data_IF_550487097472
#
_entry.id   IF_550487097472
#
_cell.length_a   1.000
_cell.length_b   1.000
_cell.length_c   1.000
_cell.angle_alpha   90.00
_cell.angle_beta   90.00
_cell.angle_gamma   90.00
#
_symmetry.space_group_name_H-M   'P 1'
#
loop_
_entity.id
_entity.type
_entity.pdbx_description
1 polymer ?
#
# COMPACT_ATOMS: atom_id res chain seq x y z
N UNK A 1 -17.75 15.99 18.81
CA UNK A 1 -17.26 14.54 19.85
C UNK A 1 -16.22 14.00 18.54
N UNK A 2 -15.15 13.87 18.88
CA UNK A 2 -14.25 13.10 17.77
C UNK A 2 -14.24 11.58 18.52
N UNK A 3 -14.04 10.91 17.79
CA UNK A 3 -13.84 9.16 18.02
C UNK A 3 -12.85 8.55 16.87
N UNK A 4 -12.21 7.86 18.52
CA UNK A 4 -10.62 7.28 17.76
C UNK A 4 -10.87 6.20 17.39
N UNK A 5 -10.26 5.41 16.52
CA UNK A 5 -10.55 4.01 15.71
C UNK A 5 -9.12 3.71 16.38
N UNK A 6 -9.16 2.31 16.74
CA UNK A 6 -8.10 1.47 17.60
C UNK A 6 -7.34 0.91 15.66
N UNK A 7 -5.54 1.10 15.63
CA UNK A 7 -5.43 0.73 14.89
C UNK A 7 -5.66 -0.91 14.35
N UNK A 8 -5.85 -1.37 14.99
CA UNK A 8 -5.66 -3.35 14.90
C UNK A 8 -7.65 -3.01 14.37
N UNK A 9 -8.42 -2.38 14.27
CA UNK A 9 -9.22 -2.23 13.91
C UNK A 9 -10.01 -1.17 12.46
N UNK A 10 -8.90 -0.89 11.87
CA UNK A 10 -8.92 -0.05 10.91
C UNK A 10 -9.55 -0.21 9.52
N UNK A 11 -9.46 -1.07 8.92
CA UNK A 11 -10.04 -1.72 7.95
C UNK A 11 -11.69 -2.45 7.99
N UNK A 12 -11.83 -2.41 9.30
CA UNK A 12 -13.13 -3.03 9.45
C UNK A 12 -14.30 -2.12 9.78
N UNK A 13 -13.90 -0.83 10.36
CA UNK A 13 -13.89 0.84 10.96
C UNK A 13 -14.59 1.75 9.84
N UNK A 14 -13.33 1.54 8.84
CA UNK A 14 -13.48 2.30 7.40
C UNK A 14 -14.11 1.55 6.77
N UNK A 15 -14.73 0.05 7.05
CA UNK A 15 -15.42 -0.66 6.45
C UNK A 15 -15.18 -0.90 4.76
N UNK A 16 -13.64 -1.03 4.52
CA UNK A 16 -12.96 -1.09 3.64
C UNK A 16 -12.98 -2.82 3.12
N UNK A 17 -14.08 -2.66 1.39
CA UNK A 17 -14.24 -3.82 1.07
C UNK A 17 -13.36 -4.59 -0.38
N UNK A 18 -13.49 -5.31 -0.88
CA UNK A 18 -12.83 -5.58 -2.02
C UNK A 18 -13.22 -4.58 -2.96
N UNK A 19 -12.56 -4.58 -4.40
CA UNK A 19 -12.02 -3.69 -5.47
C UNK A 19 -12.06 -2.49 -5.02
N UNK A 20 -11.52 -1.67 -3.88
CA UNK A 20 -11.44 -0.24 -3.54
C UNK A 20 -10.54 0.23 -3.64
N UNK A 21 -10.57 1.49 -3.96
CA UNK A 21 -9.07 2.30 -4.32
C UNK A 21 -8.97 2.97 -3.07
N UNK A 22 -7.88 3.02 -2.35
CA UNK A 22 -7.80 3.73 -0.82
C UNK A 22 -6.54 4.66 -0.73
N UNK A 23 -6.85 5.99 -0.83
CA UNK A 23 -6.18 7.40 -1.07
C UNK A 23 -5.77 7.83 0.59
N UNK A 24 -4.35 7.43 1.38
CA UNK A 24 -4.36 8.17 2.53
C UNK A 24 -3.47 9.69 2.25
N UNK A 25 -4.25 10.66 2.53
CA UNK A 25 -3.82 12.10 2.41
C UNK A 25 -4.12 12.66 3.77
N UNK A 26 -3.27 13.91 3.31
CA UNK A 26 -3.01 14.74 5.45
C UNK A 26 -1.90 14.47 5.51
N UNK A 27 -1.35 15.29 6.97
CA UNK A 27 -0.48 15.49 7.71
C UNK A 27 -0.18 13.84 9.04
N UNK A 28 0.92 13.43 8.51
CA UNK A 28 1.04 12.56 9.82
C UNK A 28 0.49 10.86 9.19
N UNK A 29 1.10 10.08 9.94
CA UNK A 29 0.60 8.14 10.19
C UNK A 29 0.21 7.51 8.87
N UNK A 30 0.10 8.51 7.99
CA UNK A 30 0.13 7.89 6.39
C UNK A 30 0.75 6.30 6.10
N UNK A 31 2.16 6.22 5.95
CA UNK A 31 2.70 5.19 6.45
C UNK A 31 2.40 4.43 7.17
N UNK A 32 2.35 4.34 8.25
CA UNK A 32 1.73 3.31 9.09
C UNK A 32 0.12 3.09 8.87
N UNK A 33 -0.56 3.85 8.90
CA UNK A 33 -1.62 3.70 8.20
C UNK A 33 -2.06 2.85 6.89
N UNK A 34 -0.95 2.84 6.25
CA UNK A 34 -1.00 1.95 4.77
C UNK A 34 -0.19 0.85 5.25
N UNK A 35 0.56 0.81 6.14
CA UNK A 35 1.04 -0.86 6.20
C UNK A 35 -0.12 -1.48 7.49
N UNK A 36 -0.44 -0.87 8.26
CA UNK A 36 -1.74 -1.30 9.08
C UNK A 36 -2.80 -2.07 8.35
N UNK A 37 -3.34 -1.34 7.32
CA UNK A 37 -4.16 -1.66 6.45
C UNK A 37 -3.97 -3.00 5.31
N UNK A 38 -1.97 -3.01 5.01
CA UNK A 38 -2.44 -3.59 4.54
C UNK A 38 -2.09 -5.22 4.87
N UNK A 39 -1.81 -5.37 6.36
CA UNK A 39 -1.70 -6.27 7.19
C UNK A 39 -3.27 -6.95 7.62
N UNK A 40 -4.49 -5.70 7.89
CA UNK A 40 -5.78 -6.30 7.55
C UNK A 40 -6.75 -6.52 6.57
N UNK A 41 -6.67 -6.31 5.34
CA UNK A 41 -7.19 -6.37 4.72
C UNK A 41 -7.09 -8.09 3.72
N UNK A 42 -8.21 -8.99 3.73
CA UNK A 42 -7.98 -9.50 3.52
C UNK A 42 -8.23 -9.67 1.79
N UNK A 43 -7.68 -11.14 0.65
CA UNK A 43 -7.58 -11.26 -0.32
C UNK A 43 -6.39 -10.69 -1.31
N UNK A 44 -5.85 -9.91 -2.26
CA UNK A 44 -5.23 -9.59 -3.20
C UNK A 44 -4.95 -8.18 -2.49
N UNK A 45 -3.79 -7.60 -2.30
CA UNK A 45 -3.80 -6.14 -1.68
C UNK A 45 -2.39 -5.65 -3.07
N UNK A 46 -2.56 -4.50 -3.46
CA UNK A 46 -1.65 -3.52 -3.83
C UNK A 46 -1.44 -2.29 -3.00
N UNK A 47 -0.26 -2.38 -2.67
CA UNK A 47 0.54 -0.95 -1.93
C UNK A 47 1.25 -0.10 -2.22
N UNK A 48 1.27 0.86 -2.75
CA UNK A 48 2.23 2.33 -3.27
C UNK A 48 1.79 3.12 -2.28
N UNK A 49 3.04 4.39 -2.62
CA UNK A 49 2.85 5.55 -1.77
C UNK A 49 3.09 6.74 -2.78
N UNK A 50 2.60 7.49 -2.39
CA UNK A 50 1.88 8.63 -3.18
C UNK A 50 3.05 10.01 -3.27
N UNK A 51 3.82 9.43 -2.21
CA UNK A 51 5.12 10.37 -2.36
C UNK A 51 6.58 9.60 -1.62
N UNK A 52 7.97 10.34 -1.63
CA UNK A 52 8.58 9.43 -1.19
C UNK A 52 8.81 8.65 0.71
N UNK A 53 8.68 7.24 0.28
CA UNK A 53 9.01 6.83 1.39
C UNK A 53 10.35 6.46 1.71
N UNK A 54 10.93 6.05 3.26
CA UNK A 54 11.77 5.65 2.94
C UNK A 54 12.09 4.14 2.62
N UNK A 55 13.25 3.85 1.51
CA UNK A 55 13.19 2.85 1.35
C UNK A 55 13.49 1.30 1.71
N UNK A 56 13.50 1.58 2.97
CA UNK A 56 13.45 0.85 4.33
C UNK A 56 12.23 -0.01 4.86
N UNK A 57 11.50 0.84 4.29
CA UNK A 57 9.87 1.02 4.84
C UNK A 57 9.31 0.08 4.08
N UNK A 58 9.71 -1.09 3.87
CA UNK A 58 8.40 -2.32 2.91
C UNK A 58 7.58 -2.99 3.80
N UNK A 59 7.42 -3.09 5.41
CA UNK A 59 6.33 -3.44 5.98
C UNK A 59 7.05 -4.74 5.69
N UNK A 60 7.64 -5.58 5.24
CA UNK A 60 8.27 -7.22 5.25
C UNK A 60 7.37 -7.97 3.74
N UNK A 61 6.36 -6.65 3.40
CA UNK A 61 5.58 -7.07 2.24
C UNK A 61 6.75 -6.86 0.42
N UNK A 62 6.99 -7.98 0.08
CA UNK A 62 7.51 -8.28 -1.67
C UNK A 62 7.31 -7.30 -2.35
N UNK A 63 8.37 -6.43 -2.56
CA UNK A 63 8.55 -5.05 -3.39
C UNK A 63 8.82 -5.51 -4.71
N UNK A 64 7.98 -4.69 -5.24
CA UNK A 64 8.25 -4.56 -6.87
C UNK A 64 8.61 -3.04 -7.38
N UNK A 65 9.56 -3.13 -7.82
CA UNK A 65 10.29 -1.86 -8.84
C UNK A 65 9.58 -1.60 -10.00
N UNK A 66 9.40 -0.82 -10.74
CA UNK A 66 8.75 -0.36 -11.89
C UNK A 66 8.19 -1.64 -12.43
N UNK A 67 7.23 -2.34 -12.02
CA UNK A 67 6.71 -3.45 -12.38
C UNK A 67 5.64 -3.42 -13.19
N UNK A 68 5.83 -4.72 -14.40
CA UNK A 68 4.59 -4.93 -15.59
C UNK A 68 3.43 -5.52 -14.77
N UNK A 69 2.30 -5.37 -15.21
CA UNK A 69 1.05 -6.07 -14.64
C UNK A 69 0.83 -7.70 -14.76
N UNK A 70 1.67 -8.28 -15.53
CA UNK A 70 2.17 -9.59 -15.19
C UNK A 70 2.99 -9.35 -14.13
N UNK A 71 3.90 -9.13 -13.25
CA UNK A 71 5.00 -9.05 -12.43
C UNK A 71 4.12 -9.24 -11.15
N UNK A 72 3.21 -8.15 -11.04
CA UNK A 72 2.31 -7.67 -9.88
C UNK A 72 1.46 -9.05 -9.73
N UNK A 73 0.68 -9.33 -11.31
CA UNK A 73 -0.17 -10.48 -10.89
C UNK A 73 0.77 -11.65 -10.13
N UNK A 74 1.81 -12.48 -10.63
CA UNK A 74 2.71 -13.30 -10.70
C UNK A 74 3.48 -13.12 -8.87
N UNK A 75 3.39 -11.73 -8.43
CA UNK A 75 3.57 -12.06 -7.27
C UNK A 75 2.75 -12.09 -6.40
N UNK A 76 0.72 -11.39 -6.77
CA UNK A 76 0.26 -11.80 -5.70
C UNK A 76 -0.35 -13.13 -5.72
N UNK A 77 0.06 -13.95 -7.06
CA UNK A 77 -0.31 -15.21 -6.83
C UNK A 77 0.31 -15.89 -5.52
N UNK A 78 2.05 -15.47 -5.05
CA UNK A 78 2.68 -16.35 -4.76
C UNK A 78 2.05 -15.42 -3.06
N UNK A 79 2.13 -14.16 -2.82
CA UNK A 79 1.56 -13.42 -1.52
C UNK A 79 0.38 -13.08 -1.98
N UNK A 80 -0.18 -12.90 -1.29
CA UNK A 80 -1.83 -11.84 -1.42
C UNK A 80 -1.22 -10.52 -1.17
N UNK A 81 -0.44 -9.55 -1.05
CA UNK A 81 0.46 -8.95 -0.71
C UNK A 81 1.40 -8.24 -1.44
N UNK A 82 1.93 -6.66 -2.28
CA UNK A 82 3.25 -6.60 -2.51
C UNK A 82 2.57 -4.64 -2.31
N UNK A 83 4.08 -4.54 -2.22
CA UNK A 83 4.32 -3.27 -2.51
C UNK A 83 5.05 -2.93 -3.72
N UNK A 84 3.77 -2.07 -4.60
CA UNK A 84 4.83 -1.26 -6.37
C UNK A 84 5.07 0.27 -5.87
N UNK A 85 6.86 0.40 -6.57
CA UNK A 85 7.30 1.50 -6.80
C UNK A 85 7.77 1.54 -8.33
N UNK A 86 7.55 3.02 -8.52
CA UNK A 86 8.24 3.38 -9.79
C UNK A 86 9.85 2.89 -9.57
N UNK A 87 10.17 3.71 -8.79
CA UNK A 87 11.54 3.75 -8.13
C UNK A 87 12.09 3.54 -7.11
N UNK A 88 13.27 3.23 -6.19
CA UNK A 88 14.32 3.41 -5.47
C UNK A 88 15.40 3.43 -5.43
N UNK A 89 16.05 4.37 -4.72
CA UNK A 89 17.64 4.37 -4.29
C UNK A 89 17.49 4.24 -2.68
N UNK A 90 18.55 4.04 -2.45
CA UNK A 90 19.02 3.53 -0.47
C UNK A 90 18.53 4.39 0.24
N UNK A 91 18.17 4.91 0.18
CA UNK A 91 16.94 6.10 1.06
C UNK A 91 15.74 6.13 0.88
N UNK A 92 14.91 6.17 -0.51
CA UNK A 92 13.58 6.52 -0.82
C UNK A 92 13.10 5.98 -1.71
N UNK A 93 11.72 5.10 -1.79
CA UNK A 93 11.35 4.66 -2.42
C UNK A 93 10.17 5.94 -3.10
N UNK A 94 9.71 6.25 -4.40
CA UNK A 94 9.21 6.58 -5.29
C UNK A 94 7.83 5.88 -5.62
N UNK A 95 6.80 6.38 -5.43
CA UNK A 95 5.60 5.39 -5.53
C UNK A 95 5.09 5.55 -7.09
N UNK A 96 3.92 5.05 -7.68
CA UNK A 96 3.78 4.83 -9.39
C UNK A 96 2.53 6.66 -8.95
N UNK A 97 2.48 6.26 -10.61
CA UNK A 97 1.60 6.93 -10.99
C UNK A 97 0.11 6.98 -10.45
N UNK A 98 -0.74 8.55 -10.74
CA UNK A 98 -1.78 8.16 -10.96
C UNK A 98 -2.72 7.47 -12.08
N UNK A 99 -2.01 7.31 -13.29
CA UNK A 99 -2.38 6.63 -14.54
C UNK A 99 -2.41 5.07 -14.06
N UNK A 100 -0.88 5.27 -14.07
CA UNK A 100 -0.25 3.37 -13.81
C UNK A 100 -1.38 3.11 -12.73
N UNK A 101 -2.05 3.61 -11.27
CA UNK A 101 -2.69 3.00 -10.52
C UNK A 101 -4.50 2.62 -11.19
N UNK A 102 -4.58 3.22 -12.20
CA UNK A 102 -5.94 3.19 -12.71
C UNK A 102 -5.92 2.33 -14.21
N UNK A 103 -5.03 1.82 -14.50
CA UNK A 103 -4.90 0.42 -15.01
C UNK A 103 -5.25 -1.10 -14.76
#
# INVERSE_FOLDING_TARGET
MVQTIELDDLAETLQIRQNELVSLVGGGGKTTTLFTLGEQLAGTTILTTTTKMGAEQSGDFPVLINPSDAEVRDSLQKASRVLAWAAADERRAIGVDGDTCNR
#
